data_IF_817885978445
#
_entry.id   IF_817885978445
#
_cell.length_a   1.000
_cell.length_b   1.000
_cell.length_c   1.000
_cell.angle_alpha   90.00
_cell.angle_beta   90.00
_cell.angle_gamma   90.00
#
_symmetry.space_group_name_H-M   'P 1'
#
loop_
_entity.id
_entity.type
_entity.pdbx_description
1 polymer ?
#
# COMPACT_ATOMS: atom_id res chain seq x y z
N UNK A 1 -36.82 -23.19 -2.67
CA UNK A 1 -36.56 -23.36 -1.15
C UNK A 1 -36.02 -22.03 -0.95
N UNK A 2 -36.40 -20.83 0.01
CA UNK A 2 -36.07 -20.24 0.63
C UNK A 2 -34.86 -20.69 1.97
N UNK A 3 -34.06 -19.62 2.05
CA UNK A 3 -32.76 -20.23 3.36
C UNK A 3 -33.17 -18.59 3.93
N UNK A 4 -33.39 -18.57 4.95
CA UNK A 4 -33.81 -17.13 6.05
C UNK A 4 -32.62 -16.87 5.94
N UNK A 5 -32.14 -15.81 6.95
CA UNK A 5 -31.08 -14.79 7.37
C UNK A 5 -31.40 -14.87 8.56
N UNK A 6 -30.65 -15.47 9.45
CA UNK A 6 -30.34 -15.52 10.78
C UNK A 6 -28.77 -14.65 11.16
N UNK A 7 -29.03 -13.71 12.22
CA UNK A 7 -28.41 -12.54 12.64
C UNK A 7 -27.78 -13.01 14.22
N UNK A 8 -26.99 -11.56 14.35
CA UNK A 8 -26.67 -11.23 15.76
C UNK A 8 -25.21 -11.98 16.21
N UNK A 9 -24.47 -10.91 16.50
CA UNK A 9 -23.37 -11.35 17.56
C UNK A 9 -23.64 -11.40 19.04
N UNK A 10 -23.13 -11.97 19.66
CA UNK A 10 -22.60 -11.42 21.11
C UNK A 10 -20.99 -10.85 21.17
N UNK A 11 -20.81 -9.89 21.99
CA UNK A 11 -19.12 -9.38 22.30
C UNK A 11 -19.44 -9.69 24.20
N UNK A 12 -18.28 -10.02 24.14
CA UNK A 12 -17.89 -10.51 25.63
C UNK A 12 -16.13 -10.34 25.87
N UNK A 13 -15.85 -9.60 26.31
CA UNK A 13 -14.64 -9.29 26.15
C UNK A 13 -14.07 -8.79 28.11
N UNK A 14 -13.61 -9.54 28.82
CA UNK A 14 -13.30 -9.59 30.54
C UNK A 14 -11.97 -8.58 30.38
N UNK A 15 -11.52 -7.40 31.25
CA UNK A 15 -10.19 -6.94 31.57
C UNK A 15 -10.13 -8.46 32.99
N UNK A 16 -9.09 -8.46 33.22
CA UNK A 16 -8.50 -7.64 34.67
C UNK A 16 -6.76 -7.91 35.01
N UNK A 17 -6.12 -7.38 35.13
CA UNK A 17 -4.97 -6.97 35.87
C UNK A 17 -3.50 -8.21 36.42
N UNK A 18 -2.91 -7.48 36.29
CA UNK A 18 -1.16 -8.17 36.14
C UNK A 18 -1.09 -8.10 38.05
N UNK A 19 -0.20 -9.15 38.73
CA UNK A 19 1.08 -8.11 39.43
C UNK A 19 2.56 -9.47 39.39
N UNK A 20 3.75 -8.66 38.66
CA UNK A 20 5.14 -9.08 39.58
C UNK A 20 5.28 -10.27 40.10
N UNK A 21 6.37 -10.67 39.81
CA UNK A 21 7.51 -10.45 40.24
C UNK A 21 8.59 -11.15 39.97
N UNK A 22 10.38 -11.05 39.93
CA UNK A 22 11.62 -11.64 39.89
C UNK A 22 12.17 -12.67 38.85
N UNK A 23 13.49 -12.69 38.71
CA UNK A 23 14.65 -11.85 38.81
C UNK A 23 15.94 -12.37 38.65
N UNK A 24 16.60 -11.38 38.02
CA UNK A 24 18.22 -11.59 38.18
C UNK A 24 18.74 -12.86 37.12
N UNK A 25 20.28 -13.06 36.87
CA UNK A 25 21.36 -11.96 36.50
C UNK A 25 22.59 -12.70 35.31
N UNK A 26 23.33 -11.89 34.53
CA UNK A 26 24.73 -10.84 35.40
C UNK A 26 25.19 -9.88 34.93
N UNK A 27 26.17 -10.66 34.09
CA UNK A 27 26.91 -9.97 33.56
C UNK A 27 28.42 -10.33 32.16
N UNK A 28 29.01 -9.53 31.54
CA UNK A 28 30.81 -10.15 31.17
C UNK A 28 31.18 -8.47 30.52
N UNK A 29 32.07 -7.43 30.97
CA UNK A 29 32.37 -6.39 30.12
C UNK A 29 33.85 -6.71 29.48
N UNK A 30 33.64 -5.35 28.23
CA UNK A 30 34.76 -4.20 27.37
C UNK A 30 35.91 -4.72 27.02
N UNK A 31 36.87 -4.16 26.21
CA UNK A 31 36.17 -3.19 25.59
C UNK A 31 37.05 -3.11 24.23
N UNK A 32 36.87 -2.09 23.27
CA UNK A 32 37.95 -1.65 22.35
C UNK A 32 37.24 -0.84 21.22
N UNK A 33 38.00 0.29 20.63
CA UNK A 33 37.67 1.57 20.09
C UNK A 33 37.81 1.92 18.45
N UNK A 34 36.98 2.92 17.88
CA UNK A 34 37.63 3.27 16.53
C UNK A 34 37.13 2.46 15.48
N UNK A 35 35.80 2.71 14.64
CA UNK A 35 35.80 3.69 13.23
C UNK A 35 34.71 4.66 13.36
N UNK A 36 35.35 5.64 12.66
CA UNK A 36 33.91 6.69 12.55
C UNK A 36 33.80 6.27 11.16
N UNK A 37 32.11 6.35 10.59
CA UNK A 37 31.45 6.85 9.96
C UNK A 37 30.24 7.57 10.26
N UNK A 38 30.35 8.96 10.41
CA UNK A 38 29.25 9.85 10.18
C UNK A 38 28.37 9.61 8.93
N UNK A 39 26.73 8.93 9.29
CA UNK A 39 25.70 9.48 8.56
C UNK A 39 24.37 9.42 9.27
N UNK A 40 24.93 10.64 10.06
CA UNK A 40 23.70 11.63 10.31
C UNK A 40 22.55 11.70 9.38
N UNK A 41 22.30 10.93 8.94
CA UNK A 41 20.71 11.09 8.07
C UNK A 41 19.51 12.30 8.58
N UNK A 42 19.76 13.57 8.44
CA UNK A 42 18.45 13.58 9.32
C UNK A 42 17.24 13.97 8.66
N UNK A 43 16.78 12.95 9.36
CA UNK A 43 15.25 12.58 9.24
C UNK A 43 14.50 13.82 9.54
N UNK A 44 14.22 15.11 8.30
CA UNK A 44 13.23 15.76 8.66
C UNK A 44 12.00 15.02 8.57
N UNK A 45 10.98 15.10 9.45
CA UNK A 45 9.98 14.46 10.01
C UNK A 45 8.94 15.51 8.58
N UNK A 46 8.97 15.02 7.54
CA UNK A 46 8.23 15.45 6.82
C UNK A 46 6.86 15.11 6.75
N UNK A 47 5.55 16.05 7.00
CA UNK A 47 4.34 15.98 7.45
C UNK A 47 3.95 14.64 6.59
N UNK A 48 3.29 14.10 7.62
CA UNK A 48 2.95 12.61 7.33
C UNK A 48 1.57 12.46 6.59
N UNK A 49 1.65 13.44 4.91
CA UNK A 49 0.50 12.87 4.47
C UNK A 49 0.33 12.03 3.95
N UNK A 50 -0.92 11.65 3.63
CA UNK A 50 -1.41 10.71 3.27
C UNK A 50 -1.16 10.33 1.28
N UNK A 51 -1.37 9.41 1.17
CA UNK A 51 -0.86 8.79 -0.42
C UNK A 51 -1.60 7.48 -0.77
N UNK A 52 -1.63 7.77 -2.59
CA UNK A 52 -2.54 6.68 -2.84
C UNK A 52 -1.63 6.13 -3.90
N UNK A 53 -1.75 4.94 -3.77
CA UNK A 53 -0.28 4.22 -4.48
C UNK A 53 -0.83 2.67 -5.47
N UNK A 54 -0.59 2.78 -6.69
CA UNK A 54 -0.71 1.56 -7.61
C UNK A 54 0.78 0.94 -7.96
N UNK A 55 0.60 -0.24 -7.32
CA UNK A 55 1.69 -1.46 -7.39
C UNK A 55 1.07 -2.75 -8.91
N UNK A 56 1.97 -3.17 -9.37
CA UNK A 56 1.90 -4.06 -10.47
C UNK A 56 2.69 -5.35 -9.84
N UNK A 57 2.23 -6.65 -9.95
CA UNK A 57 2.88 -8.20 -9.59
C UNK A 57 3.78 -8.38 -11.11
N UNK A 58 4.61 -8.29 -11.23
CA UNK A 58 5.97 -8.94 -12.14
C UNK A 58 5.28 -10.28 -12.81
N UNK A 59 5.16 -11.22 -12.02
CA UNK A 59 4.54 -12.71 -11.69
C UNK A 59 3.62 -12.39 -12.16
N UNK A 60 2.94 -13.92 -13.24
CA UNK A 60 2.11 -14.34 -13.91
C UNK A 60 0.80 -15.06 -13.27
N UNK A 61 -0.31 -14.76 -13.20
CA UNK A 61 -1.17 -14.07 -13.85
C UNK A 61 -1.12 -12.43 -13.61
N UNK A 62 -0.61 -11.38 -14.43
CA UNK A 62 -0.26 -9.94 -14.15
C UNK A 62 -1.54 -9.43 -13.29
N UNK A 63 -1.13 -8.96 -12.00
CA UNK A 63 -2.20 -8.42 -11.43
C UNK A 63 -1.84 -6.79 -10.79
N UNK A 64 -2.99 -5.83 -10.71
CA UNK A 64 -2.89 -4.54 -10.22
C UNK A 64 -3.23 -5.01 -8.53
N UNK A 65 -2.48 -4.22 -7.92
CA UNK A 65 -2.98 -3.37 -6.20
C UNK A 65 -3.48 -2.29 -5.93
N UNK A 66 -4.39 -1.61 -5.99
CA UNK A 66 -4.47 0.08 -5.45
C UNK A 66 -4.44 0.35 -3.80
N UNK A 67 -3.97 1.03 -3.11
CA UNK A 67 -4.31 1.12 -1.82
C UNK A 67 -3.50 2.58 -1.55
N UNK A 68 -3.82 2.83 0.29
CA UNK A 68 -3.38 3.84 0.81
C UNK A 68 -2.14 3.57 1.86
N UNK A 69 -1.56 4.81 2.06
CA UNK A 69 -0.76 4.74 3.52
C UNK A 69 0.09 5.77 3.86
N UNK A 70 0.54 6.05 4.33
CA UNK A 70 1.64 7.60 4.95
C UNK A 70 3.09 6.95 4.60
N UNK A 71 3.46 5.65 4.44
CA UNK A 71 4.96 5.53 3.81
C UNK A 71 5.00 4.33 2.90
N UNK A 72 5.13 4.96 1.73
CA UNK A 72 5.15 3.78 0.74
C UNK A 72 5.80 2.75 0.60
N UNK A 73 7.32 3.03 1.06
CA UNK A 73 8.53 2.71 0.84
C UNK A 73 8.68 1.18 1.65
N UNK A 74 7.87 1.55 3.19
CA UNK A 74 7.83 0.23 3.98
C UNK A 74 6.75 -0.32 3.63
N UNK A 75 5.75 0.04 2.89
CA UNK A 75 4.02 -0.77 2.73
C UNK A 75 5.00 -1.28 1.42
N UNK A 76 5.30 -1.28 0.66
CA UNK A 76 5.94 -1.87 -0.39
C UNK A 76 6.91 -3.02 0.14
N UNK A 77 7.48 -3.06 0.70
CA UNK A 77 8.16 -3.89 1.82
C UNK A 77 7.54 -4.93 1.72
N UNK A 78 6.30 -4.31 2.99
CA UNK A 78 5.34 -5.39 3.42
C UNK A 78 5.00 -5.83 2.15
N UNK A 79 4.64 -5.67 1.38
CA UNK A 79 4.02 -6.30 -0.05
C UNK A 79 4.86 -7.39 -0.33
N UNK A 80 6.05 -7.10 -0.60
CA UNK A 80 7.09 -7.85 -1.78
C UNK A 80 7.60 -9.24 -0.11
N UNK A 81 7.41 -8.46 0.87
CA UNK A 81 7.50 -9.74 2.27
C UNK A 81 8.51 -9.83 3.06
N UNK A 82 9.58 -8.37 2.54
CA UNK A 82 11.13 -8.37 3.48
C UNK A 82 10.26 -7.96 4.95
N UNK A 83 9.15 -7.80 5.06
CA UNK A 83 9.43 -7.09 6.40
C UNK A 83 7.43 -7.87 6.81
N UNK A 84 7.28 -7.92 8.10
CA UNK A 84 6.08 -7.92 8.66
C UNK A 84 5.02 -7.14 8.49
N UNK A 85 3.39 -8.04 8.43
CA UNK A 85 2.79 -7.03 8.17
C UNK A 85 1.93 -6.68 6.96
N UNK A 86 2.46 -7.50 6.02
CA UNK A 86 2.07 -7.23 4.54
C UNK A 86 0.26 -7.86 4.17
N UNK A 87 -0.38 -7.63 3.66
CA UNK A 87 -1.68 -8.18 3.16
C UNK A 87 -1.53 -9.85 2.92
N UNK A 88 -2.66 -10.75 3.60
CA UNK A 88 -2.39 -11.93 2.93
C UNK A 88 -2.85 -12.32 1.22
N UNK A 89 -3.41 -11.38 0.74
CA UNK A 89 -4.00 -11.61 -0.49
C UNK A 89 -2.64 -10.68 -1.40
N UNK A 90 -2.06 -9.72 -1.11
CA UNK A 90 -0.61 -9.83 -2.00
C UNK A 90 0.71 -10.65 -1.71
N UNK A 91 0.48 -11.72 -0.78
CA UNK A 91 1.76 -12.60 -1.17
C UNK A 91 1.83 -13.55 -2.51
N UNK A 92 0.95 -13.72 -3.27
CA UNK A 92 0.94 -14.51 -4.13
C UNK A 92 1.50 -13.99 -5.77
N UNK A 93 1.41 -12.44 -5.58
CA UNK A 93 1.49 -11.43 -6.81
C UNK A 93 3.16 -11.02 -6.59
N UNK A 94 3.81 -11.61 -5.77
CA UNK A 94 5.67 -10.36 -5.71
C UNK A 94 6.33 -11.60 -6.85
N UNK A 95 6.78 -10.80 -7.18
CA UNK A 95 7.01 -9.15 -6.72
C UNK A 95 6.59 -8.08 -6.96
N UNK A 96 6.38 -7.29 -6.50
CA UNK A 96 5.50 -6.09 -6.71
C UNK A 96 6.70 -4.94 -7.12
N UNK A 97 6.21 -4.66 -8.10
CA UNK A 97 6.53 -2.65 -8.32
C UNK A 97 5.82 -1.72 -8.04
N UNK A 98 6.64 -0.14 -8.08
CA UNK A 98 5.69 0.69 -8.17
C UNK A 98 5.12 0.91 -9.54
N UNK A 99 4.02 1.35 -9.75
CA UNK A 99 3.43 1.86 -11.23
C UNK A 99 2.90 3.45 -10.76
N UNK A 100 2.13 3.54 -9.68
CA UNK A 100 2.20 5.20 -9.60
C UNK A 100 1.64 5.30 -8.59
N UNK A 101 2.06 6.49 -8.05
CA UNK A 101 1.81 6.94 -6.70
C UNK A 101 1.61 8.41 -6.35
N UNK A 102 0.34 8.71 -5.77
CA UNK A 102 -0.40 10.36 -5.88
C UNK A 102 -0.14 10.32 -4.14
N UNK A 103 0.62 11.55 -3.99
CA UNK A 103 0.62 12.41 -3.12
C UNK A 103 0.10 13.68 -2.72
N UNK A 104 0.10 14.16 -1.40
CA UNK A 104 -0.52 15.49 -1.36
C UNK A 104 -1.90 15.59 -0.59
N UNK A 105 -2.25 14.11 -0.09
CA UNK A 105 -3.70 14.00 0.26
C UNK A 105 -3.56 14.39 2.04
N UNK A 106 -4.38 15.28 2.48
CA UNK A 106 -3.98 15.78 3.85
C UNK A 106 -4.50 15.12 4.99
N UNK A 107 -5.54 14.36 4.63
CA UNK A 107 -6.36 13.38 5.89
C UNK A 107 -6.70 11.97 4.76
N UNK A 108 -7.08 11.25 5.68
CA UNK A 108 -7.37 9.66 5.34
C UNK A 108 -8.98 9.38 4.65
N UNK A 109 -9.58 11.01 5.46
CA UNK A 109 -11.09 10.40 4.00
C UNK A 109 -10.59 10.97 3.05
N UNK A 110 -10.04 11.63 2.61
CA UNK A 110 -9.84 11.86 0.91
C UNK A 110 -9.00 11.01 0.31
N UNK A 111 -8.01 10.78 1.13
CA UNK A 111 -7.24 9.51 -0.14
C UNK A 111 -8.39 8.06 -0.09
N UNK A 112 -9.02 7.93 1.18
CA UNK A 112 -9.79 6.59 1.08
C UNK A 112 -11.09 6.94 0.08
N UNK A 113 -11.48 8.04 -0.06
CA UNK A 113 -12.63 8.12 -0.88
C UNK A 113 -12.12 8.42 -2.63
N UNK A 114 -10.98 8.67 -3.00
CA UNK A 114 -9.98 8.50 -4.02
C UNK A 114 -9.72 7.17 -4.68
N UNK A 115 -9.02 6.61 -3.21
CA UNK A 115 -8.86 4.83 -3.71
C UNK A 115 -10.25 3.85 -3.77
N UNK A 116 -11.48 4.47 -3.61
CA UNK A 116 -12.63 4.02 -3.84
C UNK A 116 -13.02 4.45 -4.99
N UNK A 117 -12.86 5.56 -5.66
CA UNK A 117 -13.14 6.19 -7.16
C UNK A 117 -12.56 5.74 -7.63
N UNK A 118 -11.11 5.77 -7.70
CA UNK A 118 -10.31 4.82 -8.42
C UNK A 118 -11.24 3.37 -8.88
N UNK A 119 -11.19 2.69 -7.99
CA UNK A 119 -11.84 1.35 -8.23
C UNK A 119 -13.02 1.20 -8.59
N UNK A 120 -13.39 2.06 -8.39
CA UNK A 120 -15.39 1.78 -9.45
C UNK A 120 -14.77 2.35 -10.51
N UNK A 121 -14.25 3.78 -11.05
CA UNK A 121 -13.92 3.42 -12.58
C UNK A 121 -13.02 2.71 -13.25
N UNK A 122 -12.22 2.14 -12.66
CA UNK A 122 -11.86 0.76 -13.02
C UNK A 122 -12.40 0.15 -13.70
N UNK A 123 -13.70 -0.70 -12.92
CA UNK A 123 -14.62 -1.53 -13.00
C UNK A 123 -15.74 -0.95 -13.98
N UNK A 124 -16.21 0.64 -14.07
CA UNK A 124 -16.99 0.81 -14.96
C UNK A 124 -16.50 1.22 -16.25
N UNK A 125 -15.11 1.21 -16.42
CA UNK A 125 -14.50 1.52 -17.52
C UNK A 125 -14.65 0.78 -18.74
N UNK A 126 -14.75 0.32 -19.75
CA UNK A 126 -14.82 -1.16 -20.80
C UNK A 126 -13.61 -1.49 -20.66
N UNK A 127 -13.01 -2.94 -20.70
CA UNK A 127 -11.85 -3.31 -21.14
C UNK A 127 -11.79 -3.33 -22.87
N UNK A 128 -10.49 -2.78 -23.30
CA UNK A 128 -10.05 -2.69 -24.86
C UNK A 128 -10.26 -4.25 -25.45
N UNK A 129 -10.44 -3.59 -26.80
CA UNK A 129 -10.46 -5.32 -27.33
C UNK A 129 -9.23 -5.61 -27.60
N UNK A 130 -8.86 -7.08 -27.68
CA UNK A 130 -7.38 -7.68 -28.16
C UNK A 130 -7.28 -7.47 -29.37
N UNK A 131 -6.44 -6.14 -30.03
CA UNK A 131 -6.42 -5.66 -31.01
C UNK A 131 -5.15 -5.01 -31.69
N UNK A 132 -4.40 -5.04 -30.51
CA UNK A 132 -2.57 -4.18 -30.32
C UNK A 132 -1.70 -5.41 -29.43
N UNK A 133 -0.65 -5.96 -30.24
CA UNK A 133 0.19 -6.75 -29.46
C UNK A 133 0.96 -5.45 -28.44
N UNK A 134 0.31 -5.23 -27.31
CA UNK A 134 0.57 -4.28 -26.54
C UNK A 134 1.44 -5.77 -24.77
N UNK A 135 2.01 -5.65 -24.39
CA UNK A 135 1.88 -6.40 -22.92
C UNK A 135 1.01 -6.69 -22.11
N UNK A 136 0.53 -7.68 -21.17
CA UNK A 136 -0.16 -7.45 -20.21
C UNK A 136 -0.57 -6.81 -19.32
N UNK A 137 1.13 -6.75 -18.70
CA UNK A 137 0.95 -5.11 -18.23
C UNK A 137 0.98 -4.17 -18.52
N UNK A 138 1.58 -3.28 -19.91
CA UNK A 138 0.92 -2.49 -20.08
C UNK A 138 -0.78 -2.19 -20.58
N UNK A 139 -1.01 -3.02 -20.89
CA UNK A 139 -2.74 -3.20 -21.43
C UNK A 139 -3.51 -2.78 -19.98
N UNK A 140 -3.13 -2.97 -18.86
CA UNK A 140 -3.16 -2.59 -17.13
C UNK A 140 -3.53 -1.87 -16.82
N UNK A 141 -1.57 -1.47 -16.87
CA UNK A 141 -1.53 0.17 -16.69
C UNK A 141 -2.19 1.03 -17.51
N UNK A 142 -2.44 0.99 -18.89
CA UNK A 142 -3.24 2.02 -19.58
C UNK A 142 -4.46 1.95 -19.35
N UNK A 143 -4.77 1.01 -19.19
CA UNK A 143 -6.48 0.98 -18.45
C UNK A 143 -6.51 1.60 -16.95
N UNK A 144 -5.93 0.94 -15.81
CA UNK A 144 -5.83 1.93 -14.90
C UNK A 144 -5.47 3.55 -14.80
N UNK A 145 -4.73 3.86 -15.78
CA UNK A 145 -4.21 5.81 -15.92
C UNK A 145 -5.46 6.21 -16.54
N UNK A 146 -6.32 5.73 -17.51
CA UNK A 146 -7.61 6.12 -17.85
C UNK A 146 -8.38 5.93 -17.33
N UNK A 147 -8.82 5.00 -16.20
CA UNK A 147 -9.41 5.76 -15.08
C UNK A 147 -9.08 6.29 -14.02
N UNK A 148 -7.53 6.80 -13.64
CA UNK A 148 -6.95 7.60 -12.88
C UNK A 148 -7.46 9.09 -13.65
N UNK A 149 -7.36 9.33 -14.96
CA UNK A 149 -7.64 10.50 -15.46
C UNK A 149 -9.19 10.95 -15.85
N UNK A 150 -10.15 9.85 -15.39
CA UNK A 150 -11.32 9.87 -14.71
C UNK A 150 -12.29 10.52 -13.45
N UNK A 151 -10.79 10.18 -12.48
CA UNK A 151 -10.97 10.63 -11.36
C UNK A 151 -10.37 11.73 -10.65
N UNK A 152 -9.28 12.27 -11.86
CA UNK A 152 -9.10 13.62 -11.57
C UNK A 152 -10.26 14.72 -12.29
N UNK A 153 -10.68 14.39 -13.19
CA UNK A 153 -11.92 14.74 -13.47
C UNK A 153 -12.94 14.94 -12.63
N UNK A 154 -13.24 13.95 -12.16
CA UNK A 154 -14.50 14.17 -10.55
C UNK A 154 -13.76 14.60 -9.66
N UNK A 155 -12.68 14.98 -9.01
CA UNK A 155 -12.39 15.62 -7.85
C UNK A 155 -11.74 16.90 -8.20
N UNK A 156 -11.45 17.64 -7.88
CA UNK A 156 -10.54 19.13 -7.67
C UNK A 156 -9.20 19.02 -7.08
N UNK A 157 -8.46 18.03 -7.59
CA UNK A 157 -7.48 17.26 -6.48
C UNK A 157 -6.00 17.76 -7.81
N UNK A 158 -6.59 19.06 -8.22
CA UNK A 158 -5.32 20.13 -8.63
C UNK A 158 -3.88 20.09 -7.88
N UNK A 159 -4.12 19.96 -6.74
CA UNK A 159 -2.76 19.88 -5.99
C UNK A 159 -2.37 18.44 -5.33
N UNK A 160 -2.61 17.44 -5.88
CA UNK A 160 -2.09 16.17 -5.63
C UNK A 160 -0.72 16.15 -6.93
N UNK A 161 0.13 15.52 -6.12
CA UNK A 161 1.36 15.38 -7.17
C UNK A 161 1.31 13.83 -7.80
N UNK A 162 1.07 13.38 -8.63
CA UNK A 162 1.41 12.27 -9.74
C UNK A 162 2.09 11.35 -10.21
N UNK A 163 2.65 10.75 -9.34
CA UNK A 163 4.52 10.16 -10.20
C UNK A 163 4.18 9.00 -10.77
N UNK A 164 4.35 8.97 -11.91
CA UNK A 164 3.51 7.71 -12.60
C UNK A 164 5.51 7.36 -12.97
N UNK A 165 5.79 5.73 -12.37
CA UNK A 165 6.98 4.68 -12.69
C UNK A 165 6.60 4.11 -13.59
N UNK A 166 6.87 3.99 -14.77
CA UNK A 166 6.74 3.14 -15.84
C UNK A 166 7.32 1.98 -15.06
N UNK A 167 7.09 0.93 -15.33
CA UNK A 167 8.05 -0.27 -14.75
C UNK A 167 8.59 -1.17 -15.63
N UNK A 168 9.66 0.18 -16.09
CA UNK A 168 11.21 -0.38 -17.02
C UNK A 168 11.89 -1.87 -16.44
N UNK A 169 12.03 -2.60 -17.41
CA UNK A 169 12.46 -3.62 -17.16
C UNK A 169 14.16 -3.93 -17.11
#
# INVERSE_FOLDING_TARGET
MMRLISGTFPSVKPRDHNPISKSKTLKTQFPISSSTSSQQNSKVSNPKSWSVYLILSTKEPIKTYVGITTDFARRLKQHNGEIKGGAKASSAGRPWLCACIITGFTCLSKASSFESKWKIFTRKLPRRKKGEEMSQSEALLQHRRRALDKVHDSLECSHLQTDWKIATR
#
